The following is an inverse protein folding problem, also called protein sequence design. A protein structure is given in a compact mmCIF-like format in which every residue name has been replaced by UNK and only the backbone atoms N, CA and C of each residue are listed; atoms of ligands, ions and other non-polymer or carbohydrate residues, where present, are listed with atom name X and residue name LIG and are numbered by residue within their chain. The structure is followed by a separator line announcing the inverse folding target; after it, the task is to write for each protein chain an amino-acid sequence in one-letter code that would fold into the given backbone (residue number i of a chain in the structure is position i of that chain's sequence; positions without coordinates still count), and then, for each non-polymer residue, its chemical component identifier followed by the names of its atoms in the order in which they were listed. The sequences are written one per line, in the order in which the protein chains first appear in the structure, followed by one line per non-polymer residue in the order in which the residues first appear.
data_IF_477398890971
#
_entry.id   IF_477398890971
#
_cell.length_a   1.000
_cell.length_b   1.000
_cell.length_c   1.000
_cell.angle_alpha   90.00
_cell.angle_beta   90.00
_cell.angle_gamma   90.00
#
_symmetry.space_group_name_H-M   'P 1'
#
loop_
_entity.id
_entity.type
_entity.pdbx_description
1 polymer ?
#
# COMPACT_ATOMS: atom_id res chain seq x y z
N UNK A 1 8.12 -13.40 27.42
CA UNK A 1 7.89 -15.00 27.28
C UNK A 1 7.83 -15.31 26.29
N UNK A 2 8.34 -15.05 25.01
CA UNK A 2 7.71 -15.61 23.51
C UNK A 2 8.79 -15.47 22.26
N UNK A 3 10.79 -15.72 23.65
CA UNK A 3 11.50 -15.81 22.88
C UNK A 3 11.70 -17.51 22.38
N UNK A 4 12.42 -17.84 21.39
CA UNK A 4 12.60 -18.83 20.83
C UNK A 4 13.38 -20.00 21.39
N UNK A 5 14.66 -19.45 21.98
CA UNK A 5 16.02 -19.85 22.78
C UNK A 5 14.93 -19.36 24.60
N UNK A 6 14.82 -20.43 25.44
CA UNK A 6 14.68 -20.11 26.75
C UNK A 6 15.93 -20.75 27.79
N UNK A 7 15.43 -20.30 28.93
CA UNK A 7 16.68 -20.37 30.03
C UNK A 7 16.20 -22.65 30.17
N UNK A 8 17.43 -22.98 30.17
CA UNK A 8 17.28 -24.64 30.21
C UNK A 8 17.43 -25.24 28.69
N UNK A 9 17.09 -24.37 27.84
CA UNK A 9 17.17 -25.08 26.68
C UNK A 9 18.39 -25.14 26.25
N UNK A 10 18.96 -26.39 25.03
CA UNK A 10 19.94 -26.48 24.70
C UNK A 10 20.33 -25.39 23.59
N UNK A 11 21.39 -24.98 23.56
CA UNK A 11 22.21 -23.90 22.69
C UNK A 11 21.84 -24.24 21.38
N UNK A 12 21.22 -23.38 20.66
CA UNK A 12 20.91 -23.74 19.16
C UNK A 12 20.76 -21.53 18.63
N UNK A 13 22.00 -22.06 17.72
CA UNK A 13 22.41 -20.40 16.98
C UNK A 13 21.06 -19.97 16.10
N UNK A 14 20.46 -20.77 15.68
CA UNK A 14 19.52 -20.13 14.71
C UNK A 14 18.24 -20.03 15.61
N UNK A 15 17.76 -20.75 17.01
CA UNK A 15 17.15 -20.31 18.11
C UNK A 15 17.61 -18.81 18.91
N UNK A 16 18.85 -18.35 18.22
CA UNK A 16 19.30 -16.86 18.97
C UNK A 16 18.66 -16.30 18.10
N UNK A 17 19.36 -16.49 16.85
CA UNK A 17 18.95 -15.04 15.45
C UNK A 17 17.52 -15.28 15.13
N UNK A 18 16.55 -16.35 15.68
CA UNK A 18 15.12 -15.90 15.68
C UNK A 18 14.57 -14.90 16.88
N UNK A 19 15.09 -15.02 17.99
CA UNK A 19 14.74 -14.45 19.02
C UNK A 19 15.53 -13.06 19.03
N UNK A 20 16.55 -13.02 18.63
CA UNK A 20 17.30 -11.43 17.56
C UNK A 20 16.25 -10.71 17.10
N UNK A 21 15.73 -11.52 15.71
CA UNK A 21 14.55 -11.07 15.00
C UNK A 21 13.38 -10.71 15.47
N UNK A 22 12.55 -11.08 16.31
CA UNK A 22 11.81 -11.17 17.41
C UNK A 22 11.79 -9.88 18.22
N UNK A 23 12.75 -9.92 18.90
CA UNK A 23 13.13 -8.74 19.78
C UNK A 23 13.31 -7.24 18.96
N UNK A 24 13.46 -7.46 17.65
CA UNK A 24 14.23 -6.53 17.23
C UNK A 24 12.73 -5.83 16.43
N UNK A 25 11.83 -6.77 15.92
CA UNK A 25 10.30 -6.52 15.63
C UNK A 25 9.55 -6.20 16.83
N UNK A 26 9.49 -6.52 17.87
CA UNK A 26 8.57 -5.99 19.08
C UNK A 26 9.31 -4.46 19.45
N UNK A 27 10.49 -4.26 19.86
CA UNK A 27 10.98 -3.30 19.52
C UNK A 27 10.26 -1.85 18.19
N UNK A 28 10.85 -2.26 17.47
CA UNK A 28 9.86 -1.42 16.40
C UNK A 28 8.27 -1.33 16.50
N UNK A 29 7.55 -2.28 16.76
CA UNK A 29 6.43 -2.45 17.15
C UNK A 29 6.07 -0.81 18.39
N UNK A 30 6.98 -1.12 19.38
CA UNK A 30 6.84 -0.10 20.32
C UNK A 30 7.17 1.29 19.83
N UNK A 31 7.53 1.48 18.41
CA UNK A 31 7.58 3.21 17.97
C UNK A 31 9.48 3.14 18.02
N UNK A 32 10.20 1.79 18.96
CA UNK A 32 11.53 2.34 18.58
C UNK A 32 12.21 2.25 17.54
N UNK A 33 12.66 2.95 16.20
CA UNK A 33 12.81 2.95 15.30
C UNK A 33 14.30 2.07 14.84
N UNK A 34 15.08 2.95 15.87
CA UNK A 34 16.58 3.08 15.67
C UNK A 34 17.17 2.23 16.80
N UNK A 35 16.91 0.93 17.05
CA UNK A 35 17.22 -0.24 18.31
C UNK A 35 18.02 -0.79 17.72
N UNK A 36 19.04 -0.88 18.36
CA UNK A 36 20.59 -1.76 18.10
C UNK A 36 20.28 -2.63 19.07
N UNK A 37 20.02 -4.31 18.90
CA UNK A 37 20.12 -5.02 19.60
C UNK A 37 21.83 -5.81 19.24
N UNK A 38 22.39 -6.15 20.28
CA UNK A 38 23.38 -6.88 20.34
C UNK A 38 23.27 -8.46 21.34
N UNK A 39 24.13 -9.07 21.23
CA UNK A 39 24.02 -10.21 22.10
C UNK A 39 25.27 -10.81 22.35
N UNK A 40 25.82 -11.08 23.58
CA UNK A 40 26.61 -11.26 23.87
C UNK A 40 26.72 -12.92 24.39
N UNK A 41 27.42 -13.66 24.24
CA UNK A 41 27.42 -15.18 24.72
C UNK A 41 28.45 -15.24 25.42
N UNK A 42 28.42 -15.80 26.35
CA UNK A 42 29.56 -16.68 27.44
C UNK A 42 29.63 -17.85 27.73
N UNK A 43 30.23 -18.71 27.47
CA UNK A 43 30.32 -20.17 27.42
C UNK A 43 31.29 -20.71 28.91
N UNK A 44 30.73 -21.04 29.90
CA UNK A 44 31.30 -21.68 30.89
C UNK A 44 30.46 -22.99 30.92
N UNK A 45 32.21 -24.06 30.89
CA UNK A 45 31.79 -25.49 31.04
C UNK A 45 30.43 -26.44 30.09
N UNK A 46 30.07 -26.74 30.68
CA UNK A 46 28.33 -26.98 29.93
C UNK A 46 27.41 -26.24 30.02
N UNK A 47 27.49 -25.10 30.13
CA UNK A 47 26.15 -23.80 30.44
C UNK A 47 26.78 -22.96 29.69
N UNK A 48 25.91 -22.24 28.79
CA UNK A 48 25.87 -20.91 28.04
C UNK A 48 25.18 -19.76 28.51
N UNK A 49 25.35 -18.83 28.64
CA UNK A 49 24.76 -17.40 29.02
C UNK A 49 24.71 -16.57 28.02
N UNK A 50 23.56 -16.16 27.65
CA UNK A 50 23.19 -15.13 26.14
C UNK A 50 22.58 -14.15 27.27
N UNK A 51 23.50 -12.83 26.57
CA UNK A 51 22.51 -11.81 27.50
C UNK A 51 22.57 -10.66 26.03
N UNK A 52 21.25 -10.24 26.15
CA UNK A 52 20.83 -9.58 24.78
C UNK A 52 21.04 -7.94 25.84
N UNK A 53 21.58 -7.21 24.80
CA UNK A 53 22.02 -5.80 24.68
C UNK A 53 21.10 -5.02 24.43
N UNK A 54 20.01 -4.25 24.73
CA UNK A 54 19.15 -3.23 23.51
C UNK A 54 19.28 -1.62 23.89
N UNK A 55 19.67 -0.96 22.76
CA UNK A 55 19.73 0.61 22.87
C UNK A 55 18.53 0.58 21.88
N UNK A 56 17.85 1.94 22.69
CA UNK A 56 16.83 1.93 21.86
C UNK A 56 17.03 2.96 20.97
N UNK A 57 18.43 3.47 20.85
CA UNK A 57 18.68 4.59 19.48
C UNK A 57 18.18 5.86 19.99
N UNK A 58 18.59 6.77 19.13
CA UNK A 58 18.19 8.26 19.86
C UNK A 58 17.09 8.82 18.94
N UNK A 59 16.20 9.72 19.14
CA UNK A 59 15.03 9.64 18.19
C UNK A 59 15.21 10.74 17.01
N UNK A 60 14.62 10.46 15.92
CA UNK A 60 15.05 10.98 15.22
C UNK A 60 13.45 11.65 14.37
N UNK A 61 13.91 12.80 13.65
CA UNK A 61 12.62 13.25 13.08
C UNK A 61 12.87 13.55 11.42
N UNK A 62 11.51 13.79 10.44
CA UNK A 62 11.53 13.97 9.27
C UNK A 62 11.65 14.70 8.86
N UNK A 63 13.07 15.66 7.98
CA UNK A 63 13.17 16.19 7.37
C UNK A 63 12.14 16.30 6.20
N UNK A 64 12.62 15.68 5.29
CA UNK A 64 12.11 15.25 3.76
C UNK A 64 11.27 14.80 3.43
N UNK A 65 10.28 14.52 2.97
CA UNK A 65 9.57 13.53 2.01
C UNK A 65 9.67 13.89 0.26
N UNK A 66 11.03 13.01 -0.33
CA UNK A 66 10.87 12.73 -1.93
C UNK A 66 10.12 11.64 -2.28
N UNK A 67 9.46 12.45 -3.50
CA UNK A 67 8.84 11.03 -4.10
C UNK A 67 9.27 11.36 -5.37
N UNK A 68 10.01 9.70 -5.85
CA UNK A 68 10.57 9.49 -7.71
C UNK A 68 9.59 8.92 -8.07
N UNK A 69 10.11 9.44 -9.58
CA UNK A 69 8.99 8.11 -10.87
C UNK A 69 7.60 8.33 -11.07
N UNK A 70 7.00 9.32 -9.78
CA UNK A 70 5.37 9.37 -10.21
C UNK A 70 5.35 10.43 -11.41
N UNK A 71 5.30 9.69 -12.73
CA UNK A 71 5.38 11.13 -14.02
C UNK A 71 3.99 11.15 -14.02
N UNK A 72 3.10 10.22 -14.31
CA UNK A 72 1.36 10.00 -14.66
C UNK A 72 0.57 10.72 -13.21
N UNK A 73 1.40 10.05 -11.84
CA UNK A 73 0.16 10.34 -10.79
C UNK A 73 1.12 11.71 -10.13
N UNK A 74 -0.30 12.51 -9.42
CA UNK A 74 0.10 13.40 -8.64
C UNK A 74 1.03 13.45 -7.31
N UNK A 75 1.86 13.99 -7.11
CA UNK A 75 2.29 14.14 -5.40
C UNK A 75 1.20 13.72 -4.63
N UNK A 76 0.47 14.64 -4.54
CA UNK A 76 -0.69 14.46 -3.42
C UNK A 76 -1.69 13.28 -3.36
N UNK A 77 -1.65 12.81 -4.37
CA UNK A 77 -2.29 11.47 -4.53
C UNK A 77 -1.37 10.39 -3.46
N UNK A 78 0.06 10.82 -3.70
CA UNK A 78 0.65 9.96 -2.66
C UNK A 78 1.07 10.30 -1.49
N UNK A 79 1.42 11.17 -1.41
CA UNK A 79 1.60 11.94 -0.04
C UNK A 79 0.03 11.89 0.88
N UNK A 80 -1.21 11.31 0.14
CA UNK A 80 -2.38 11.68 1.12
C UNK A 80 -2.53 10.30 1.53
N UNK A 81 -1.45 9.22 1.28
CA UNK A 81 -1.65 7.72 1.94
C UNK A 81 -0.76 7.41 2.87
N UNK A 82 0.76 8.57 3.06
CA UNK A 82 1.34 8.84 4.35
C UNK A 82 0.74 8.89 5.82
N UNK A 83 1.15 8.11 6.33
CA UNK A 83 0.25 8.61 8.11
C UNK A 83 1.63 9.09 8.73
N UNK A 84 2.30 9.54 8.42
CA UNK A 84 3.64 10.80 8.90
C UNK A 84 3.91 11.91 7.72
N UNK A 85 4.32 13.16 8.64
CA UNK A 85 4.73 14.22 7.41
C UNK A 85 6.16 14.61 8.13
N UNK A 86 6.03 16.06 6.97
CA UNK A 86 7.87 16.35 8.03
C UNK A 86 7.61 17.33 8.87
N UNK A 87 8.53 16.71 10.06
CA UNK A 87 8.75 17.28 10.97
C UNK A 87 8.38 16.44 12.60
N UNK A 88 7.59 15.27 11.72
CA UNK A 88 7.16 14.02 12.67
C UNK A 88 8.19 13.29 12.92
N UNK A 89 8.59 12.90 14.16
CA UNK A 89 9.40 11.94 15.04
C UNK A 89 9.45 10.48 14.12
N UNK A 90 10.04 10.37 13.56
CA UNK A 90 10.31 8.57 12.80
C UNK A 90 9.76 7.73 13.15
N UNK A 91 8.73 7.16 12.56
CA UNK A 91 8.12 5.68 12.38
C UNK A 91 8.82 4.99 11.07
N UNK A 92 9.42 3.55 11.86
CA UNK A 92 9.22 2.73 10.73
C UNK A 92 7.81 2.26 10.63
N UNK A 93 7.36 1.70 11.68
CA UNK A 93 5.60 1.16 11.27
C UNK A 93 5.01 1.64 10.61
N UNK A 94 4.89 3.00 11.07
CA UNK A 94 3.99 4.01 9.68
C UNK A 94 4.86 4.26 8.62
N UNK A 95 5.98 4.22 8.39
CA UNK A 95 6.65 4.25 7.02
C UNK A 95 6.21 2.95 5.96
N UNK A 96 6.17 1.81 6.69
CA UNK A 96 5.87 0.53 6.26
C UNK A 96 4.01 0.32 5.58
N UNK A 97 3.25 0.91 6.43
CA UNK A 97 1.98 0.96 6.90
C UNK A 97 1.57 1.63 5.47
N UNK A 98 2.37 3.19 5.63
CA UNK A 98 2.03 3.79 4.21
C UNK A 98 2.70 2.91 3.27
N UNK A 99 3.63 2.82 3.15
CA UNK A 99 4.10 1.96 1.55
C UNK A 99 3.06 0.67 1.23
N UNK A 100 2.27 0.28 2.33
CA UNK A 100 1.14 -0.65 2.42
C UNK A 100 0.30 0.22 1.64
N UNK A 101 -0.29 0.72 2.13
CA UNK A 101 -1.59 1.93 1.62
C UNK A 101 -1.39 2.60 -0.09
N UNK A 102 -0.19 2.86 -0.18
CA UNK A 102 0.46 3.42 -1.56
C UNK A 102 0.29 1.89 -2.85
N UNK A 103 0.77 1.25 -2.14
CA UNK A 103 0.58 -0.25 -3.20
C UNK A 103 -0.79 -0.58 -3.28
N UNK A 104 -1.51 -0.40 -2.21
CA UNK A 104 -2.92 -0.91 -2.45
C UNK A 104 -4.29 -0.44 -3.32
N UNK A 105 -3.27 1.45 -3.99
CA UNK A 105 -3.83 1.98 -4.79
C UNK A 105 -3.80 1.31 -6.12
N UNK A 106 -2.81 0.53 -6.45
CA UNK A 106 -3.02 -0.43 -7.42
C UNK A 106 -2.57 0.30 -8.99
N UNK A 107 -1.81 1.38 -8.68
CA UNK A 107 -0.86 2.37 -9.88
C UNK A 107 0.42 1.82 -9.78
N UNK A 108 0.99 1.13 -9.07
CA UNK A 108 2.50 0.89 -8.61
C UNK A 108 2.84 -0.33 -8.94
N UNK A 109 4.09 -1.00 -10.17
CA UNK A 109 4.61 -2.16 -9.88
C UNK A 109 5.67 -2.24 -8.75
N UNK A 110 5.66 -1.35 -8.30
CA UNK A 110 7.06 -1.61 -7.35
C UNK A 110 6.87 -0.05 -6.34
N UNK A 111 6.99 -0.04 -5.15
CA UNK A 111 7.40 1.17 -4.15
C UNK A 111 8.16 0.30 -3.18
N UNK A 112 9.85 1.34 -3.36
CA UNK A 112 10.55 1.67 -2.63
C UNK A 112 10.98 1.80 -1.84
N UNK A 113 11.31 2.76 -0.66
CA UNK A 113 12.11 3.41 -0.15
C UNK A 113 13.59 3.57 0.37
N UNK A 114 13.90 4.29 0.47
CA UNK A 114 15.75 4.82 1.56
C UNK A 114 14.97 5.77 1.96
N UNK A 115 16.64 5.92 3.68
CA UNK A 115 16.15 6.34 4.28
C UNK A 115 17.85 7.08 4.47
N UNK A 116 17.89 8.36 4.30
CA UNK A 116 19.05 9.05 4.52
C UNK A 116 19.10 9.94 5.88
N UNK A 117 20.13 9.47 6.04
CA UNK A 117 20.50 10.26 7.66
C UNK A 117 21.36 11.25 7.02
N UNK A 118 21.11 12.73 7.95
CA UNK A 118 21.80 13.90 7.61
C UNK A 118 22.96 13.92 9.48
N UNK A 119 24.14 13.52 8.83
CA UNK A 119 25.30 13.29 9.83
C UNK A 119 25.34 14.26 10.74
N UNK A 120 24.67 14.98 10.72
CA UNK A 120 24.81 16.46 11.28
C UNK A 120 23.96 16.43 12.39
N UNK A 121 22.85 16.53 11.82
CA UNK A 121 21.29 16.27 13.02
C UNK A 121 20.40 15.05 12.92
N UNK A 122 19.97 14.95 13.85
CA UNK A 122 18.54 14.10 14.53
C UNK A 122 17.57 13.78 13.57
N UNK A 123 17.75 14.74 12.17
CA UNK A 123 17.11 14.74 10.99
C UNK A 123 17.38 13.45 9.82
N UNK A 124 16.47 13.26 9.16
CA UNK A 124 16.60 12.12 8.28
C UNK A 124 15.71 12.85 6.90
N UNK A 125 15.99 12.39 5.96
CA UNK A 125 14.92 12.01 4.42
C UNK A 125 14.66 11.29 3.90
N UNK A 126 13.36 10.78 3.83
CA UNK A 126 12.38 9.63 3.23
C UNK A 126 12.83 9.40 2.06
N UNK A 127 13.19 8.87 1.40
CA UNK A 127 13.50 9.19 -0.10
C UNK A 127 12.08 7.78 -1.14
N UNK A 128 10.82 7.89 -1.53
CA UNK A 128 10.11 7.32 -1.87
C UNK A 128 10.17 7.03 -3.30
N UNK A 129 10.36 5.66 -4.01
CA UNK A 129 10.47 5.44 -5.38
C UNK A 129 9.65 4.34 -5.93
N UNK A 130 8.51 5.37 -6.61
CA UNK A 130 7.54 4.13 -7.37
C UNK A 130 7.87 3.83 -8.94
N UNK A 131 7.44 2.90 -9.01
CA UNK A 131 7.30 2.41 -10.50
C UNK A 131 5.68 2.56 -11.21
N UNK A 132 5.44 3.17 -11.69
CA UNK A 132 3.97 3.27 -12.37
C UNK A 132 3.42 2.24 -13.46
N UNK A 133 2.45 1.78 -13.25
CA UNK A 133 1.47 1.10 -14.46
C UNK A 133 0.74 1.18 -14.76
N UNK A 134 0.15 1.05 -15.79
CA UNK A 134 -1.14 1.33 -16.56
C UNK A 134 -2.13 1.33 -15.77
N UNK A 135 -3.01 2.02 -15.52
CA UNK A 135 -4.45 1.99 -14.69
C UNK A 135 -5.49 1.81 -15.06
N UNK A 136 -5.71 2.12 -16.96
CA UNK A 136 -6.68 1.62 -17.26
C UNK A 136 -6.87 0.27 -17.86
N UNK A 137 -8.11 0.02 -17.90
CA UNK A 137 -8.67 -1.26 -18.53
C UNK A 137 -9.36 -1.14 -19.62
N UNK A 138 -9.68 -1.85 -20.57
CA UNK A 138 -10.77 -2.27 -21.85
C UNK A 138 -10.96 -3.64 -21.63
N UNK A 139 -12.25 -3.83 -21.82
CA UNK A 139 -13.00 -5.02 -21.84
C UNK A 139 -14.06 -5.10 -23.02
N UNK A 140 -13.67 -6.19 -23.86
CA UNK A 140 -15.02 -6.29 -24.16
C UNK A 140 -15.38 -7.73 -24.70
N UNK A 141 -16.48 -7.95 -24.56
CA UNK A 141 -17.81 -9.59 -24.46
C UNK A 141 -18.29 -9.54 -25.48
N UNK A 142 -18.54 -10.82 -25.63
CA UNK A 142 -19.85 -11.66 -26.16
C UNK A 142 -20.34 -12.33 -25.48
N UNK A 143 -21.97 -12.43 -25.30
CA UNK A 143 -22.82 -13.20 -24.60
C UNK A 143 -23.89 -13.72 -25.39
N UNK A 144 -24.59 -15.15 -25.10
CA UNK A 144 -26.25 -15.16 -25.59
C UNK A 144 -26.68 -15.59 -24.54
N UNK A 145 -27.83 -14.81 -24.54
CA UNK A 145 -29.18 -15.49 -23.71
C UNK A 145 -30.10 -15.54 -24.27
N UNK A 146 -31.01 -16.51 -24.15
CA UNK A 146 -32.80 -16.78 -24.70
C UNK A 146 -33.45 -15.52 -24.66
N UNK A 147 -33.29 -14.67 -23.30
CA UNK A 147 -34.59 -13.63 -23.38
C UNK A 147 -33.77 -12.30 -24.27
N UNK A 148 -32.47 -11.75 -24.50
CA UNK A 148 -31.43 -10.87 -24.81
C UNK A 148 -31.02 -11.33 -26.27
N UNK A 149 -31.02 -12.61 -26.42
CA UNK A 149 -30.41 -13.40 -27.91
C UNK A 149 -28.64 -13.02 -27.53
N UNK A 150 -27.45 -12.32 -28.78
CA UNK A 150 -26.47 -11.94 -28.86
C UNK A 150 -26.57 -10.77 -27.89
N UNK A 151 -25.42 -10.56 -26.91
CA UNK A 151 -25.40 -9.43 -26.39
C UNK A 151 -23.68 -8.85 -26.79
N UNK A 152 -23.07 -7.85 -26.85
CA UNK A 152 -21.77 -7.49 -27.22
C UNK A 152 -21.48 -6.12 -25.77
N UNK A 153 -20.82 -6.73 -24.68
CA UNK A 153 -20.40 -5.50 -24.03
C UNK A 153 -19.18 -5.19 -24.27
N UNK A 154 -18.84 -3.98 -23.97
CA UNK A 154 -17.62 -2.88 -24.12
C UNK A 154 -17.61 -2.23 -22.98
N UNK A 155 -16.51 -2.56 -22.19
CA UNK A 155 -16.16 -1.29 -20.95
C UNK A 155 -15.00 -0.71 -21.21
N UNK A 156 -14.97 0.11 -20.56
CA UNK A 156 -13.42 1.40 -20.49
C UNK A 156 -13.99 1.53 -18.85
N UNK A 157 -12.07 1.03 -18.14
CA UNK A 157 -12.42 1.77 -16.71
C UNK A 157 -10.88 1.82 -16.95
N UNK A 158 -10.80 3.28 -15.61
CA UNK A 158 -9.36 3.94 -15.34
C UNK A 158 -9.70 4.28 -14.05
N UNK A 159 -8.51 3.81 -13.43
CA UNK A 159 -8.63 4.01 -11.75
C UNK A 159 -7.74 5.12 -10.92
N UNK A 160 -7.29 5.93 -12.14
CA UNK A 160 -6.13 7.17 -11.86
C UNK A 160 -5.96 8.10 -13.03
N UNK A 161 -7.63 8.50 -13.53
CA UNK A 161 -7.88 9.47 -14.49
C UNK A 161 -7.46 10.51 -14.03
N UNK A 162 -6.35 11.12 -14.97
CA UNK A 162 -5.36 12.48 -15.29
C UNK A 162 -4.30 12.20 -14.01
N UNK A 163 -4.31 11.44 -13.47
CA UNK A 163 -3.08 11.13 -12.47
C UNK A 163 -3.65 11.70 -11.13
N UNK A 164 -5.00 11.98 -10.91
CA UNK A 164 -5.25 12.66 -9.90
C UNK A 164 -6.30 11.25 -8.41
N UNK A 165 -6.13 10.48 -8.99
CA UNK A 165 -6.71 9.24 -8.03
C UNK A 165 -8.05 8.61 -8.56
N UNK A 166 -8.72 10.01 -9.26
CA UNK A 166 -10.15 10.01 -9.61
C UNK A 166 -10.25 8.60 -10.64
N UNK A 167 -11.59 7.99 -10.01
CA UNK A 167 -11.94 6.67 -11.09
C UNK A 167 -13.24 6.99 -12.22
N UNK A 168 -12.91 6.64 -13.41
CA UNK A 168 -13.56 7.04 -14.77
C UNK A 168 -13.76 5.29 -15.25
N UNK A 169 -15.32 5.36 -15.45
CA UNK A 169 -15.96 4.03 -15.24
C UNK A 169 -17.04 4.46 -17.05
N UNK A 170 -17.49 3.69 -18.33
CA UNK A 170 -17.62 3.84 -19.01
C UNK A 170 -18.15 2.12 -19.75
N UNK A 171 -18.98 1.92 -19.71
CA UNK A 171 -19.76 0.44 -19.85
C UNK A 171 -21.03 0.90 -20.93
N UNK A 172 -20.52 -0.31 -22.14
CA UNK A 172 -22.20 -0.14 -23.16
C UNK A 172 -22.04 -1.63 -22.97
N UNK A 173 -23.29 -2.60 -23.35
CA UNK A 173 -24.19 -3.51 -23.68
C UNK A 173 -25.08 -3.34 -24.74
N UNK A 174 -24.87 -3.95 -25.81
CA UNK A 174 -25.76 -3.83 -26.81
C UNK A 174 -26.80 -5.28 -27.22
N UNK A 175 -27.90 -5.46 -27.75
CA UNK A 175 -28.16 -6.66 -27.62
C UNK A 175 -29.69 -6.40 -28.76
N UNK A 176 -30.14 -7.51 -29.19
CA UNK A 176 -30.83 -7.13 -30.27
C UNK A 176 -32.53 -6.88 -29.11
N UNK A 177 -32.57 -6.63 -28.20
CA UNK A 177 -33.87 -6.47 -27.64
C UNK A 177 -33.30 -5.37 -26.16
N UNK A 178 -32.11 -5.15 -26.07
CA UNK A 178 -31.73 -4.19 -24.80
C UNK A 178 -30.15 -3.70 -25.30
N UNK A 179 -30.29 -1.78 -25.24
CA UNK A 179 -29.14 -1.50 -25.43
C UNK A 179 -28.89 -0.37 -24.18
N UNK A 180 -27.75 -0.49 -23.22
CA UNK A 180 -27.72 0.11 -21.74
C UNK A 180 -26.23 0.58 -22.27
N UNK A 181 -25.97 2.12 -21.74
CA UNK A 181 -25.35 2.79 -21.65
C UNK A 181 -24.45 3.47 -20.02
N UNK A 182 -23.61 3.32 -19.49
CA UNK A 182 -23.40 3.78 -17.78
C UNK A 182 -22.29 3.97 -18.32
N UNK A 183 -21.81 5.68 -17.97
CA UNK A 183 -21.09 6.64 -17.01
C UNK A 183 -20.82 7.06 -15.97
N UNK A 184 -19.88 6.47 -15.21
CA UNK A 184 -19.50 6.42 -13.60
C UNK A 184 -18.01 7.39 -13.59
N UNK A 185 -18.32 8.19 -12.58
CA UNK A 185 -17.13 8.85 -12.37
C UNK A 185 -17.03 8.78 -10.42
N UNK A 186 -15.88 8.58 -9.91
CA UNK A 186 -15.78 8.37 -8.57
C UNK A 186 -14.35 9.37 -7.86
N UNK A 187 -14.63 10.58 -7.12
CA UNK A 187 -13.38 10.87 -6.50
C UNK A 187 -13.30 10.44 -4.89
N UNK A 188 -12.03 9.53 -4.56
CA UNK A 188 -12.05 9.03 -3.62
C UNK A 188 -11.68 9.84 -2.76
N UNK A 189 -11.30 11.03 -2.81
CA UNK A 189 -11.01 12.16 -1.28
C UNK A 189 -11.57 13.26 -2.25
N UNK A 190 -12.63 13.90 -1.92
CA UNK A 190 -13.57 15.01 -2.59
C UNK A 190 -12.61 15.83 -1.20
N UNK A 191 -12.57 17.09 -1.88
CA UNK A 191 -11.86 18.32 -0.93
C UNK A 191 -10.43 17.61 -0.32
N UNK A 192 -9.61 16.76 -0.68
CA UNK A 192 -8.60 16.06 0.23
C UNK A 192 -8.84 15.61 1.05
N UNK A 193 -10.04 15.06 1.78
CA UNK A 193 -10.36 14.64 2.65
C UNK A 193 -11.02 13.31 2.24
N UNK A 194 -10.65 12.53 3.30
CA UNK A 194 -11.04 10.78 2.64
C UNK A 194 -12.86 10.22 3.01
N UNK A 195 -13.15 11.38 1.85
CA UNK A 195 -14.53 11.36 1.81
C UNK A 195 -14.72 10.90 0.33
N UNK A 196 -15.61 9.56 -0.27
CA UNK A 196 -15.50 9.29 -1.56
C UNK A 196 -17.19 9.38 -2.17
N UNK A 197 -16.97 10.66 -2.96
CA UNK A 197 -18.19 11.09 -3.09
C UNK A 197 -18.19 9.89 -5.73
N UNK A 198 -19.54 9.48 -5.80
CA UNK A 198 -19.04 8.94 -6.75
C UNK A 198 -21.00 9.48 -7.42
N UNK A 199 -20.53 9.63 -8.85
CA UNK A 199 -21.89 10.47 -9.82
C UNK A 199 -21.85 8.97 -10.56
N UNK A 200 -23.21 8.35 -11.20
CA UNK A 200 -23.52 7.47 -12.14
C UNK A 200 -24.74 7.93 -13.30
N UNK A 201 -24.49 8.39 -14.62
CA UNK A 201 -25.24 8.29 -15.58
C UNK A 201 -25.30 6.92 -15.91
N UNK A 202 -27.04 6.44 -15.98
CA UNK A 202 -27.47 5.52 -16.54
C UNK A 202 -27.95 5.85 -17.69
N UNK A 203 -28.23 5.12 -19.12
CA UNK A 203 -29.44 4.70 -19.96
C UNK A 203 -29.44 3.22 -20.52
N UNK A 204 -31.02 3.50 -20.24
CA UNK A 204 -31.74 1.59 -20.94
C UNK A 204 -32.38 1.84 -21.76
N UNK A 205 -32.89 1.18 -22.82
CA UNK A 205 -33.78 0.96 -23.58
C UNK A 205 -33.84 -0.65 -23.77
N UNK A 206 -35.07 -0.67 -23.88
CA UNK A 206 -35.86 -2.15 -24.00
C UNK A 206 -36.82 -2.40 -25.10
N UNK A 207 -36.79 -2.65 -26.34
CA UNK A 207 -37.79 -3.17 -27.27
C UNK A 207 -38.43 -4.16 -26.53
N UNK A 208 -39.60 -3.59 -26.19
CA UNK A 208 -40.98 -4.49 -25.94
C UNK A 208 -41.52 -4.87 -27.22
N UNK A 209 -41.39 -6.41 -27.95
CA UNK A 209 -42.16 -6.77 -28.36
C UNK A 209 -43.48 -7.21 -28.40
N UNK A 210 -44.83 -6.46 -28.08
CA UNK A 210 -45.86 -6.75 -28.25
C UNK A 210 -45.90 -7.65 -29.12
N UNK A 211 -46.70 -8.88 -28.58
CA UNK A 211 -46.88 -10.31 -28.85
C UNK A 211 -48.28 -9.60 -29.97
N UNK A 212 -48.36 -9.96 -30.95
CA UNK A 212 -49.71 -10.40 -31.54
C UNK A 212 -50.55 -11.66 -31.05
#
# INVERSE_FOLDING_TARGET
EDLFIKKGDFYDSRALDESKKYLNKYFINLGYSFVKLKSSIKKNENLVDINFLISKGDEKYINRIIILGNTRTNDTVIRRELSFFEGDAFSRSELLSSIKSIKRLGYFQSVNYKIEENSQNDYLDIILTVKEINTGTVSVGIGYSSLNNTTVNFGLNEKNFLGEGNKVRFDVSISDKKSSYNIGATDPYFMDRPLSISFDVYNEETENTKGD
#
